data_IF_999718265614
#
_entry.id   IF_999718265614
#
_cell.length_a   1.000
_cell.length_b   1.000
_cell.length_c   1.000
_cell.angle_alpha   90.00
_cell.angle_beta   90.00
_cell.angle_gamma   90.00
#
_symmetry.space_group_name_H-M   'P 1'
#
loop_
_entity.id
_entity.type
_entity.pdbx_description
1 polymer ?
#
# COMPACT_ATOMS: atom_id res chain seq x y z
N UNK A 1 3.30 -8.48 21.65
CA UNK A 1 3.39 -7.45 20.02
C UNK A 1 2.98 -8.56 18.97
N UNK A 2 1.71 -8.76 18.01
CA UNK A 2 1.23 -9.56 17.13
C UNK A 2 2.15 -9.12 16.33
N UNK A 3 2.66 -10.33 15.15
CA UNK A 3 3.28 -10.27 14.22
C UNK A 3 2.54 -8.71 13.03
N UNK A 4 3.16 -8.49 13.01
CA UNK A 4 2.61 -7.42 11.62
C UNK A 4 2.69 -7.51 9.96
N UNK A 5 1.36 -7.99 9.40
CA UNK A 5 1.20 -7.84 7.79
C UNK A 5 1.17 -6.97 7.17
N UNK A 6 1.83 -5.94 5.92
CA UNK A 6 1.61 -5.23 5.20
C UNK A 6 0.27 -5.74 3.82
N UNK A 7 -0.69 -4.96 4.14
CA UNK A 7 -1.81 -5.37 3.28
C UNK A 7 -1.81 -4.51 1.87
N UNK A 8 -1.72 -4.29 0.80
CA UNK A 8 -1.26 -3.38 0.04
C UNK A 8 -2.06 -3.77 -0.85
N UNK A 9 -3.00 -2.67 -1.66
CA UNK A 9 -3.84 -2.53 -2.69
C UNK A 9 -4.92 -1.06 -3.24
N UNK A 10 -4.88 -1.38 -4.15
CA UNK A 10 -5.60 0.15 -4.80
C UNK A 10 -6.68 1.02 -4.25
N UNK A 11 -7.05 1.37 -3.24
CA UNK A 11 -8.20 1.41 -2.46
C UNK A 11 -9.39 2.32 -2.69
N UNK A 12 -9.28 3.12 -4.38
CA UNK A 12 -9.95 3.52 -4.91
C UNK A 12 -11.12 2.24 -5.31
N UNK A 13 -10.55 1.29 -5.43
CA UNK A 13 -11.55 0.43 -6.54
C UNK A 13 -11.81 -1.37 -5.28
N UNK A 14 -10.80 -1.31 -4.88
CA UNK A 14 -10.60 -2.60 -3.85
C UNK A 14 -10.85 -2.10 -2.46
N UNK A 15 -10.73 -0.91 -1.53
CA UNK A 15 -10.90 -0.81 -0.47
C UNK A 15 -11.29 -1.41 0.22
N UNK A 16 -13.04 -1.85 0.21
CA UNK A 16 -14.17 -2.74 0.84
C UNK A 16 -13.10 -4.30 0.91
N UNK A 17 -12.85 -4.58 0.15
CA UNK A 17 -11.55 -5.93 -0.28
C UNK A 17 -11.12 -6.12 1.13
N UNK A 18 -9.82 -5.11 0.71
CA UNK A 18 -8.70 -5.04 2.00
C UNK A 18 -9.24 -4.81 2.90
N UNK A 19 -10.26 -3.61 3.17
CA UNK A 19 -10.87 -3.94 4.90
C UNK A 19 -10.93 -5.39 4.81
N UNK A 20 -11.80 -6.15 4.29
CA UNK A 20 -12.74 -7.60 4.43
C UNK A 20 -10.88 -7.87 5.23
N UNK A 21 -9.77 -8.63 4.15
CA UNK A 21 -8.84 -8.90 4.37
C UNK A 21 -7.72 -8.47 5.59
N UNK A 22 -7.79 -7.51 5.71
CA UNK A 22 -7.11 -6.52 7.28
C UNK A 22 -7.77 -7.14 8.48
N UNK A 23 -9.08 -7.18 8.15
CA UNK A 23 -9.96 -7.77 9.59
C UNK A 23 -9.78 -9.03 9.88
N UNK A 24 -9.55 -9.90 8.73
CA UNK A 24 -9.73 -11.41 8.95
C UNK A 24 -8.12 -11.64 9.29
N UNK A 25 -7.04 -10.91 9.02
CA UNK A 25 -6.17 -10.64 9.58
C UNK A 25 -5.87 -10.15 10.94
N UNK A 26 -6.65 -9.42 11.59
CA UNK A 26 -6.48 -8.81 12.49
C UNK A 26 -7.57 -10.05 13.76
N UNK A 27 -8.65 -10.36 13.13
CA UNK A 27 -9.18 -12.08 13.37
C UNK A 27 -8.14 -13.19 13.99
N UNK A 28 -7.36 -13.20 13.75
CA UNK A 28 -6.05 -14.35 13.83
C UNK A 28 -4.97 -13.80 14.95
N UNK A 29 -4.86 -12.21 15.13
CA UNK A 29 -4.36 -12.06 15.97
C UNK A 29 -3.45 -11.50 15.45
N UNK A 30 -2.75 -11.24 14.27
CA UNK A 30 -1.97 -10.20 13.77
C UNK A 30 -2.36 -8.60 13.71
N UNK A 31 -1.59 -8.10 13.42
CA UNK A 31 -1.71 -6.81 12.92
C UNK A 31 -1.33 -6.65 11.98
N UNK A 32 -1.75 -5.10 11.36
CA UNK A 32 -1.67 -5.03 9.59
C UNK A 32 -1.34 -3.33 9.65
N UNK A 33 -0.65 -3.45 8.31
CA UNK A 33 -0.05 -1.74 8.13
C UNK A 33 -0.52 -1.73 6.63
N UNK A 34 -2.27 -0.64 6.23
CA UNK A 34 -2.58 -0.53 5.11
C UNK A 34 -1.60 0.17 4.30
N UNK A 35 -1.34 -0.09 2.94
CA UNK A 35 -0.95 1.10 1.93
C UNK A 35 -1.97 0.84 0.83
N UNK A 36 -2.15 1.97 0.31
CA UNK A 36 -2.68 2.78 -0.63
C UNK A 36 -1.85 2.48 -1.96
N UNK A 37 -1.76 1.65 -3.03
CA UNK A 37 -1.29 1.19 -4.34
C UNK A 37 -2.10 2.13 -5.63
N UNK A 38 -2.80 2.90 -5.24
CA UNK A 38 -3.77 2.78 -6.17
C UNK A 38 -3.12 4.59 -6.83
N UNK A 39 -3.49 4.84 -7.91
CA UNK A 39 -2.99 6.07 -8.86
C UNK A 39 -4.04 7.28 -8.90
N UNK A 40 -4.86 7.00 -9.40
CA UNK A 40 -6.68 7.96 -9.48
C UNK A 40 -7.63 8.02 -8.19
N UNK A 41 -8.22 7.55 -8.28
CA UNK A 41 -9.66 7.59 -7.25
C UNK A 41 -9.23 7.58 -5.77
N UNK A 42 -9.75 8.24 -5.12
CA UNK A 42 -10.11 8.33 -3.29
C UNK A 42 -10.29 6.28 -2.83
N UNK A 43 -9.53 6.60 -1.25
CA UNK A 43 -9.63 5.20 -1.07
C UNK A 43 -11.27 4.85 -0.80
N UNK A 44 -11.56 3.88 -0.64
CA UNK A 44 -13.28 3.65 -0.64
C UNK A 44 -13.53 2.83 0.45
N UNK A 45 -14.15 3.38 1.56
CA UNK A 45 -14.14 2.38 2.64
C UNK A 45 -13.37 1.75 3.63
N UNK A 46 -12.24 2.67 3.59
CA UNK A 46 -11.12 2.21 4.48
C UNK A 46 -10.11 3.38 4.15
N UNK A 47 -9.68 3.79 5.35
CA UNK A 47 -8.10 4.76 5.35
C UNK A 47 -7.25 3.64 5.31
N UNK A 48 -6.03 4.40 4.57
CA UNK A 48 -4.28 3.76 4.79
C UNK A 48 -4.12 3.76 5.66
N UNK A 49 -2.76 3.55 6.24
CA UNK A 49 -2.00 3.34 7.29
C UNK A 49 -0.87 4.43 6.64
N UNK A 50 -0.75 3.97 5.20
CA UNK A 50 0.62 4.69 4.25
C UNK A 50 -0.31 5.13 3.17
N UNK A 51 -0.71 6.34 2.88
CA UNK A 51 -1.43 6.52 1.45
C UNK A 51 -0.58 6.66 0.24
N UNK A 52 -0.90 6.79 -1.18
CA UNK A 52 -0.53 6.61 -1.97
C UNK A 52 0.61 7.62 -2.20
N UNK A 53 0.26 8.40 -1.56
CA UNK A 53 1.57 10.00 -1.89
C UNK A 53 2.53 9.68 -1.36
N UNK A 54 2.59 8.75 0.18
CA UNK A 54 4.00 8.31 1.05
C UNK A 54 4.49 7.10 -0.03
N UNK A 55 3.14 6.43 0.08
CA UNK A 55 3.94 5.22 -1.19
C UNK A 55 4.95 5.39 -2.47
N UNK A 56 4.48 6.62 -3.09
CA UNK A 56 5.38 7.67 -4.34
C UNK A 56 6.39 7.92 -4.37
N UNK A 57 6.23 8.59 -2.56
CA UNK A 57 7.80 9.21 -2.22
C UNK A 57 8.77 8.04 -2.23
N UNK A 58 8.57 6.97 -1.32
CA UNK A 58 9.48 5.86 -1.63
C UNK A 58 9.72 5.65 -2.87
N UNK A 59 9.28 5.42 -3.57
CA UNK A 59 9.71 5.15 -5.09
C UNK A 59 10.58 6.51 -5.75
N UNK A 60 10.87 7.90 -4.91
CA UNK A 60 11.51 8.82 -5.42
C UNK A 60 10.76 9.65 -6.55
N UNK A 61 9.16 9.77 -6.40
CA UNK A 61 8.07 10.47 -7.10
C UNK A 61 6.98 10.97 -6.11
N UNK A 62 6.25 11.70 -7.00
CA UNK A 62 5.19 11.83 -6.41
C UNK A 62 3.87 11.74 -6.65
N UNK A 63 2.66 10.93 -6.36
CA UNK A 63 1.21 11.02 -6.94
C UNK A 63 0.87 12.05 -7.94
N UNK A 64 1.12 13.18 -7.94
CA UNK A 64 0.98 14.04 -9.53
C UNK A 64 1.66 13.69 -10.26
N UNK A 65 2.88 13.57 -10.22
CA UNK A 65 3.89 12.73 -11.52
C UNK A 65 3.29 11.79 -11.82
N UNK A 66 3.09 10.37 -10.74
CA UNK A 66 2.41 9.04 -11.78
C UNK A 66 1.36 9.36 -12.55
N UNK A 67 0.34 10.07 -12.00
CA UNK A 67 -0.72 10.81 -12.94
C UNK A 67 -0.30 10.82 -14.16
N UNK A 68 0.52 12.17 -14.38
CA UNK A 68 0.99 12.50 -15.96
C UNK A 68 1.97 11.80 -16.38
N UNK A 69 2.29 10.12 -15.95
CA UNK A 69 3.68 9.56 -16.46
C UNK A 69 3.51 9.12 -18.19
N UNK A 70 2.62 9.99 -18.93
CA UNK A 70 2.08 9.85 -19.95
C UNK A 70 1.20 8.08 -20.59
N UNK A 71 1.68 7.03 -19.07
CA UNK A 71 0.55 5.55 -19.56
C UNK A 71 0.68 5.39 -18.73
N UNK A 72 -0.62 4.50 -18.03
CA UNK A 72 -0.86 3.90 -17.46
C UNK A 72 0.24 2.67 -16.94
N UNK A 73 0.78 2.47 -17.84
CA UNK A 73 2.05 1.24 -17.56
C UNK A 73 2.92 1.79 -16.61
N UNK A 74 3.34 3.13 -17.20
CA UNK A 74 4.64 3.97 -16.44
C UNK A 74 4.42 3.76 -15.28
N UNK A 75 3.51 4.83 -15.07
CA UNK A 75 2.51 5.00 -13.32
C UNK A 75 2.35 3.63 -12.74
N UNK A 76 1.41 2.63 -13.39
CA UNK A 76 2.06 1.56 -12.46
C UNK A 76 3.43 1.21 -11.74
N UNK A 77 4.61 1.17 -12.61
CA UNK A 77 6.11 0.42 -12.91
C UNK A 77 6.61 1.21 -11.58
N UNK A 78 6.52 2.89 -11.57
CA UNK A 78 6.59 3.49 -11.02
C UNK A 78 6.45 3.62 -9.36
N UNK A 79 5.36 3.50 -9.26
CA UNK A 79 4.36 2.96 -8.10
C UNK A 79 4.71 2.07 -7.27
N UNK A 80 5.43 0.59 -8.44
CA UNK A 80 5.62 -0.42 -7.65
C UNK A 80 7.29 -0.73 -7.13
N UNK A 81 7.81 0.24 -7.87
CA UNK A 81 9.03 0.59 -7.23
C UNK A 81 8.61 1.57 -5.59
N UNK A 82 7.97 2.40 -5.47
CA UNK A 82 7.69 2.91 -4.53
C UNK A 82 7.34 1.64 -2.92
N UNK A 83 5.99 1.22 -3.55
CA UNK A 83 5.70 0.08 -2.80
C UNK A 83 6.78 -1.04 -2.21
N UNK A 84 7.23 -1.61 -2.88
CA UNK A 84 8.69 -2.54 -2.93
C UNK A 84 9.92 -1.97 -1.71
N UNK A 85 10.03 -0.30 -2.16
CA UNK A 85 10.89 -0.24 -1.59
C UNK A 85 10.55 0.22 -0.19
N UNK A 86 9.65 0.50 -0.15
CA UNK A 86 8.52 0.71 1.52
C UNK A 86 8.48 -0.54 1.79
N UNK A 87 8.48 -1.86 1.60
CA UNK A 87 8.24 -3.06 2.63
C UNK A 87 8.89 -4.04 2.20
N UNK A 88 10.32 -3.40 2.47
CA UNK A 88 11.93 -4.07 2.07
C UNK A 88 12.08 -3.00 3.51
N UNK A 89 12.26 -1.81 3.31
CA UNK A 89 12.82 -0.85 4.61
C UNK A 89 11.93 -0.97 6.19
N UNK A 90 10.58 -1.22 5.44
CA UNK A 90 9.76 -1.73 7.53
C UNK A 90 10.03 -3.08 7.66
N UNK A 91 10.75 -4.31 6.31
CA UNK A 91 10.67 -5.03 7.04
C UNK A 91 12.85 -5.32 7.86
N UNK A 92 13.15 -4.64 7.23
CA UNK A 92 14.99 -4.55 7.39
C UNK A 92 14.64 -3.57 8.58
N UNK A 93 13.84 -2.89 9.12
CA UNK A 93 13.29 -2.17 10.58
C UNK A 93 12.67 -3.18 11.65
N UNK A 94 12.67 -4.21 11.24
CA UNK A 94 11.61 -5.12 11.90
C UNK A 94 10.27 -4.95 12.43
N UNK A 95 9.79 -3.81 11.67
CA UNK A 95 8.52 -3.48 11.70
C UNK A 95 7.24 -3.79 11.22
N UNK A 96 7.43 -5.44 10.50
CA UNK A 96 6.47 -6.19 9.28
C UNK A 96 7.25 -7.74 9.19
N UNK A 97 6.35 -8.73 9.42
CA UNK A 97 6.79 -10.08 9.22
C UNK A 97 6.14 -10.38 8.03
N UNK A 98 5.41 -9.69 7.24
CA UNK A 98 5.01 -10.39 5.73
C UNK A 98 4.24 -9.51 4.96
N UNK A 99 3.87 -9.73 3.40
CA UNK A 99 3.20 -8.97 3.07
C UNK A 99 2.14 -10.05 2.17
N UNK A 100 1.01 -9.05 2.18
CA UNK A 100 0.00 -9.48 1.19
C UNK A 100 -1.07 -8.64 0.13
N UNK A 101 -1.75 -8.80 -0.49
CA UNK A 101 -2.77 -7.89 -1.24
C UNK A 101 -3.77 -8.36 -1.91
#
# INVERSE_FOLDING_TARGET
MGKNVVVIGTLDTKGPEIAYLRDRLHALGLTTTVVDSGILGEPLGITPDISRAEAAVYGGTTINALRNAGSRGKAVEEMLKGVRRLAVELFDAGKVHGVTS
#
